data_IF_990463786153
#
_entry.id   IF_990463786153
#
_cell.length_a   1.000
_cell.length_b   1.000
_cell.length_c   1.000
_cell.angle_alpha   90.00
_cell.angle_beta   90.00
_cell.angle_gamma   90.00
#
_symmetry.space_group_name_H-M   'P 1'
#
loop_
_entity.id
_entity.type
_entity.pdbx_description
1 polymer ?
#
# COMPACT_ATOMS: atom_id res chain seq x y z
N UNK A 1 11.44 6.83 13.68
CA UNK A 1 9.99 6.64 12.50
C UNK A 1 9.81 8.33 12.31
N UNK A 2 10.09 8.74 11.62
CA UNK A 2 9.49 9.97 11.09
C UNK A 2 7.83 10.00 10.80
N UNK A 3 7.11 11.11 11.18
CA UNK A 3 5.82 11.52 11.59
C UNK A 3 5.22 11.13 10.11
N UNK A 4 5.73 11.56 9.26
CA UNK A 4 4.87 11.23 8.16
C UNK A 4 4.63 10.16 7.97
N UNK A 5 5.76 8.91 8.02
CA UNK A 5 5.32 7.43 7.60
C UNK A 5 4.98 6.66 8.91
N UNK A 6 4.56 7.16 10.34
CA UNK A 6 3.93 7.03 10.94
C UNK A 6 2.56 7.06 10.48
N UNK A 7 2.12 8.43 10.11
CA UNK A 7 0.62 8.69 9.20
C UNK A 7 0.24 7.67 8.60
N UNK A 8 1.23 7.39 7.58
CA UNK A 8 1.20 6.17 6.79
C UNK A 8 0.75 4.89 7.17
N UNK A 9 1.69 4.55 8.43
CA UNK A 9 1.26 3.34 8.87
C UNK A 9 0.10 3.01 9.84
N UNK A 10 0.02 4.18 10.59
CA UNK A 10 -1.60 4.61 11.00
C UNK A 10 -2.97 4.23 10.54
N UNK A 11 -2.60 5.16 8.97
CA UNK A 11 -3.70 4.86 8.42
C UNK A 11 -3.61 3.49 7.49
N UNK A 12 -2.83 2.88 7.18
CA UNK A 12 -3.04 1.68 6.97
C UNK A 12 -3.38 0.63 7.56
N UNK A 13 -3.24 0.80 9.08
CA UNK A 13 -4.18 -0.11 10.11
C UNK A 13 -5.41 0.12 10.31
N UNK A 14 -5.90 1.48 10.36
CA UNK A 14 -6.74 1.86 10.46
C UNK A 14 -7.84 1.37 8.89
N UNK A 15 -7.31 1.69 7.84
CA UNK A 15 -7.88 1.15 6.59
C UNK A 15 -8.12 -0.30 6.42
N UNK A 16 -7.36 -1.32 7.18
CA UNK A 16 -7.45 -2.88 7.31
C UNK A 16 -8.51 -2.82 7.80
N UNK A 17 -8.82 -2.19 9.31
CA UNK A 17 -9.31 -2.88 10.32
C UNK A 17 -11.21 -2.43 10.11
N UNK A 18 -11.32 -1.26 9.46
CA UNK A 18 -12.58 -0.59 9.34
C UNK A 18 -13.11 -0.25 7.92
N UNK A 19 -12.00 -0.38 6.98
CA UNK A 19 -11.93 0.03 5.52
C UNK A 19 -11.95 1.97 5.21
N UNK A 20 -11.07 1.83 4.15
CA UNK A 20 -10.65 3.00 4.05
C UNK A 20 -12.09 3.91 3.24
N UNK A 21 -13.47 4.16 3.21
CA UNK A 21 -14.35 4.81 3.13
C UNK A 21 -14.70 5.08 4.57
N UNK A 22 -14.46 4.44 5.59
CA UNK A 22 -14.84 5.03 6.86
C UNK A 22 -13.92 5.59 7.51
N UNK A 23 -12.65 5.65 7.48
CA UNK A 23 -11.64 5.93 7.99
C UNK A 23 -11.85 7.79 7.32
N UNK A 24 -11.46 8.82 8.25
CA UNK A 24 -11.22 10.30 7.90
C UNK A 24 -9.78 10.64 8.66
N UNK A 25 -9.18 11.40 8.02
CA UNK A 25 -7.88 12.16 8.61
C UNK A 25 -7.69 12.68 10.05
N UNK A 26 -8.88 13.12 10.38
CA UNK A 26 -9.45 13.21 11.76
C UNK A 26 -8.92 11.76 12.39
N UNK A 27 -10.06 10.98 11.93
CA UNK A 27 -9.58 9.72 13.28
C UNK A 27 -8.25 9.15 13.13
N UNK A 28 -7.35 9.46 11.90
CA UNK A 28 -6.19 9.19 11.79
C UNK A 28 -4.67 9.76 12.71
N UNK A 29 -5.29 11.41 12.57
CA UNK A 29 -4.64 12.35 13.74
C UNK A 29 -5.15 11.92 15.25
N UNK A 30 -6.41 11.72 15.18
CA UNK A 30 -6.29 11.08 16.73
C UNK A 30 -5.92 9.71 17.06
N UNK A 31 -5.73 9.18 16.51
CA UNK A 31 -5.28 7.75 17.13
C UNK A 31 -3.89 7.82 17.23
N UNK A 32 -2.75 8.70 16.55
CA UNK A 32 -1.53 9.64 16.56
C UNK A 32 -1.70 10.44 17.74
N UNK A 33 -2.28 10.84 18.11
CA UNK A 33 -2.14 11.51 19.23
C UNK A 33 -1.57 13.41 18.56
N UNK A 34 -1.86 13.37 17.22
CA UNK A 34 -1.13 15.00 16.87
C UNK A 34 -2.68 15.23 16.64
N UNK A 35 -2.66 17.27 16.20
CA UNK A 35 -3.62 17.99 15.74
C UNK A 35 -3.85 17.57 14.17
N UNK A 36 -4.98 17.74 13.72
CA UNK A 36 -5.75 17.53 12.53
C UNK A 36 -4.63 18.10 11.38
N UNK A 37 -3.92 19.50 11.97
CA UNK A 37 -3.13 20.56 11.10
C UNK A 37 -1.86 20.13 11.24
N UNK A 38 -1.47 19.22 11.87
CA UNK A 38 -0.17 18.84 11.72
C UNK A 38 -0.29 17.47 10.75
N UNK A 39 -1.52 16.85 10.66
CA UNK A 39 -1.40 15.48 9.33
C UNK A 39 -1.36 16.54 7.71
N UNK A 40 -2.32 17.75 8.15
CA UNK A 40 -1.96 18.09 6.96
C UNK A 40 -0.99 18.76 6.30
N UNK A 41 0.13 19.35 7.33
CA UNK A 41 1.58 19.73 7.11
C UNK A 41 1.94 18.53 6.11
N UNK A 42 1.81 17.14 6.02
CA UNK A 42 2.39 16.01 5.67
C UNK A 42 1.22 15.60 4.39
N UNK A 43 0.05 15.16 4.61
CA UNK A 43 -0.70 15.10 3.83
C UNK A 43 -2.03 15.45 3.77
N UNK A 44 -2.25 16.37 1.99
CA UNK A 44 -3.65 17.32 1.76
C UNK A 44 -4.31 16.63 2.47
N UNK A 45 -4.60 15.45 2.01
CA UNK A 45 -6.01 14.67 1.79
C UNK A 45 -6.16 13.29 1.78
N UNK A 46 -6.82 12.10 2.37
CA UNK A 46 -7.19 10.68 2.65
C UNK A 46 -6.92 10.21 0.96
N UNK A 47 -6.65 10.40 0.07
CA UNK A 47 -6.30 10.29 -1.33
C UNK A 47 -4.72 10.13 -1.73
N UNK A 48 -4.01 11.16 -1.32
CA UNK A 48 -2.54 11.38 -1.06
C UNK A 48 -1.78 10.35 0.05
N UNK A 49 -2.47 9.83 1.05
CA UNK A 49 -2.42 9.27 1.33
C UNK A 49 -2.32 7.72 1.10
N UNK A 50 -3.42 7.72 0.26
CA UNK A 50 -3.38 5.81 -0.17
C UNK A 50 -2.87 5.95 -0.85
N UNK A 51 -2.24 6.98 -1.57
CA UNK A 51 -1.75 6.96 -2.96
C UNK A 51 -0.20 6.50 -2.47
N UNK A 52 0.36 7.46 -1.37
CA UNK A 52 1.82 7.53 -0.85
C UNK A 52 1.89 5.27 -0.37
N UNK A 53 0.38 4.95 0.49
CA UNK A 53 0.62 3.41 0.85
C UNK A 53 0.60 2.63 -0.54
N UNK A 54 0.13 2.67 -1.71
CA UNK A 54 0.35 2.38 -3.15
C UNK A 54 1.79 1.85 -3.03
N UNK A 55 2.49 3.09 -2.97
CA UNK A 55 3.39 3.24 -3.96
C UNK A 55 4.64 2.22 -2.60
N UNK A 56 3.83 1.81 -1.42
CA UNK A 56 4.98 1.43 -0.75
C UNK A 56 4.18 -0.44 -1.06
N UNK A 57 3.29 -0.56 -1.31
CA UNK A 57 2.85 -1.88 -1.96
C UNK A 57 3.83 -2.38 -3.04
N UNK A 58 3.93 -0.94 -4.02
CA UNK A 58 4.77 -1.38 -5.08
C UNK A 58 6.41 -1.67 -4.94
N UNK A 59 6.45 -0.89 -3.82
CA UNK A 59 7.98 -1.37 -3.61
C UNK A 59 8.27 -2.80 -2.65
N UNK A 60 7.41 -3.00 -2.08
CA UNK A 60 7.34 -4.42 -1.08
C UNK A 60 7.10 -5.45 -2.19
N UNK A 61 6.14 -5.28 -2.91
CA UNK A 61 6.11 -6.07 -3.97
C UNK A 61 7.89 -6.51 -5.14
N UNK A 62 8.17 -5.25 -5.29
CA UNK A 62 9.67 -5.25 -6.07
C UNK A 62 10.67 -5.71 -5.36
N UNK A 63 10.96 -5.52 -3.83
CA UNK A 63 11.85 -6.14 -3.22
C UNK A 63 11.57 -7.42 -2.69
N UNK A 64 10.46 -8.20 -2.82
CA UNK A 64 9.73 -9.46 -2.67
C UNK A 64 10.14 -10.42 -3.91
N UNK A 65 9.98 -9.88 -5.43
CA UNK A 65 10.31 -10.79 -6.82
C UNK A 65 11.48 -10.29 -6.73
N UNK A 66 12.50 -9.40 -6.30
CA UNK A 66 13.48 -9.77 -6.75
C UNK A 66 14.39 -10.85 -6.09
N UNK A 67 14.37 -11.66 -7.25
CA UNK A 67 14.77 -13.03 -6.62
C UNK A 67 16.62 -13.43 -7.35
N UNK A 68 17.74 -13.28 -6.07
CA UNK A 68 19.01 -13.76 -6.51
C UNK A 68 19.41 -14.14 -7.81
N UNK A 69 20.10 -14.05 -8.31
CA UNK A 69 20.55 -14.73 -9.53
C UNK A 69 21.10 -16.33 -8.96
N UNK A 70 21.57 -16.61 -8.20
CA UNK A 70 22.02 -17.80 -7.45
C UNK A 70 20.62 -18.64 -6.95
N UNK A 71 19.31 -18.39 -6.82
CA UNK A 71 17.80 -18.66 -6.61
C UNK A 71 18.02 -19.74 -7.12
N UNK A 72 17.88 -20.81 -6.15
CA UNK A 72 17.60 -22.52 -6.58
C UNK A 72 15.92 -22.60 -6.88
N UNK A 73 15.25 -23.37 -7.45
CA UNK A 73 14.15 -23.43 -7.81
C UNK A 73 13.73 -25.23 -7.06
N UNK A 74 14.07 -24.59 -6.05
CA UNK A 74 13.21 -25.74 -4.82
C UNK A 74 11.37 -25.49 -4.50
N UNK A 75 11.16 -26.65 -4.07
CA UNK A 75 9.81 -26.04 -3.40
C UNK A 75 9.93 -25.21 -2.28
N UNK A 76 10.68 -25.67 -1.23
CA UNK A 76 10.92 -24.77 -0.09
C UNK A 76 10.99 -23.30 -0.15
N UNK A 77 11.75 -23.01 -1.52
CA UNK A 77 12.03 -21.69 -2.26
C UNK A 77 10.64 -21.01 -2.37
N UNK A 78 10.05 -21.80 -3.02
CA UNK A 78 8.60 -21.06 -4.04
C UNK A 78 7.85 -21.31 -2.74
N UNK A 79 7.63 -22.23 -2.24
CA UNK A 79 6.76 -21.97 -0.70
C UNK A 79 7.28 -20.92 -0.13
N UNK A 80 8.92 -20.62 0.37
CA UNK A 80 8.74 -18.76 1.00
C UNK A 80 7.89 -17.97 0.71
N UNK A 81 8.34 -17.67 -0.91
CA UNK A 81 8.09 -16.64 -1.91
C UNK A 81 6.50 -16.54 -1.95
N UNK A 82 5.68 -17.42 -1.83
CA UNK A 82 4.29 -17.74 -1.62
C UNK A 82 3.64 -17.46 -0.54
N UNK A 83 4.52 -17.99 0.61
CA UNK A 83 4.00 -17.28 2.45
C UNK A 83 4.53 -15.79 2.33
N UNK A 84 5.32 -15.20 1.81
CA UNK A 84 5.48 -13.66 2.07
C UNK A 84 4.49 -13.50 1.06
N UNK A 85 4.51 -13.17 -0.30
CA UNK A 85 3.67 -12.98 -0.91
C UNK A 85 1.93 -12.57 -0.30
N UNK A 86 1.62 -13.52 0.48
CA UNK A 86 0.34 -13.72 1.16
C UNK A 86 0.36 -12.70 2.39
N UNK A 87 1.14 -12.58 3.18
CA UNK A 87 1.89 -11.66 4.14
C UNK A 87 1.89 -10.35 3.75
N UNK A 88 1.90 -10.14 1.95
CA UNK A 88 1.87 -7.98 1.88
C UNK A 88 0.62 -8.10 1.54
N UNK A 89 -0.20 -9.38 0.81
CA UNK A 89 -1.15 -8.91 0.70
C UNK A 89 -2.64 -8.97 1.92
N UNK A 90 -2.05 -9.66 3.01
CA UNK A 90 -3.08 -9.64 3.92
C UNK A 90 -2.54 -7.81 4.61
N UNK A 91 -1.19 -7.57 4.50
CA UNK A 91 -0.53 -6.21 5.19
C UNK A 91 -1.52 -4.83 4.38
N UNK A 92 -1.52 -4.74 3.52
CA UNK A 92 -2.50 -4.26 2.47
C UNK A 92 -3.80 -4.68 1.70
N UNK A 93 -5.07 -5.59 2.94
CA UNK A 93 -5.91 -6.23 2.43
C UNK A 93 -7.05 -5.28 1.87
N UNK A 94 -7.12 -4.26 2.68
CA UNK A 94 -8.14 -2.70 2.61
C UNK A 94 -8.25 -2.21 0.93
N UNK A 95 -6.53 -2.25 0.14
CA UNK A 95 -6.12 -1.94 -1.13
C UNK A 95 -7.11 -2.77 -1.86
N UNK A 96 -7.03 -4.14 -1.88
CA UNK A 96 -7.77 -4.76 -2.78
C UNK A 96 -8.86 -5.47 -2.28
N UNK A 97 -9.46 -5.29 -1.43
CA UNK A 97 -10.58 -5.41 -1.37
C UNK A 97 -11.48 -3.99 -1.37
N UNK A 98 -10.88 -3.25 -1.46
CA UNK A 98 -11.88 -1.51 -2.21
C UNK A 98 -11.01 -1.39 -3.02
N UNK A 99 -10.51 -2.27 -3.91
CA UNK A 99 -9.43 -1.65 -5.12
C UNK A 99 -10.69 -0.76 -6.10
N UNK A 100 -11.20 -1.32 -6.76
CA UNK A 100 -12.40 -0.91 -7.84
C UNK A 100 -13.17 0.62 -7.04
N UNK A 101 -13.18 0.78 -6.05
CA UNK A 101 -13.95 2.08 -5.47
C UNK A 101 -12.65 2.95 -4.94
N UNK A 102 -11.58 3.09 -4.74
CA UNK A 102 -10.53 3.49 -4.64
C UNK A 102 -9.96 4.17 -5.89
N UNK A 103 -10.12 3.37 -6.77
CA UNK A 103 -9.60 3.51 -8.54
C UNK A 103 -10.91 4.78 -9.06
N UNK A 104 -11.67 4.42 -8.35
CA UNK A 104 -12.99 5.02 -9.11
C UNK A 104 -13.27 6.42 -8.73
N UNK A 105 -12.74 6.55 -7.22
CA UNK A 105 -12.19 7.87 -6.58
C UNK A 105 -11.35 8.65 -6.64
N UNK A 106 -10.37 8.21 -7.47
CA UNK A 106 -9.27 8.58 -7.34
C UNK A 106 -8.30 9.00 -9.05
N UNK A 107 -8.89 9.54 -9.84
CA UNK A 107 -8.04 9.02 -11.08
C UNK A 107 -6.57 8.89 -11.46
N UNK A 108 -5.72 10.18 -10.58
CA UNK A 108 -4.40 9.63 -10.02
C UNK A 108 -3.88 8.84 -9.85
N UNK A 109 -5.01 8.11 -9.11
CA UNK A 109 -4.35 6.29 -8.45
C UNK A 109 -4.46 5.39 -9.40
N UNK A 110 -5.78 5.56 -10.22
CA UNK A 110 -5.99 4.51 -11.29
C UNK A 110 -5.09 4.75 -12.49
N UNK A 111 -4.63 6.00 -12.78
CA UNK A 111 -3.62 6.43 -14.12
C UNK A 111 -1.86 5.62 -13.10
N UNK A 112 -1.52 5.37 -11.88
CA UNK A 112 -0.56 4.95 -11.59
C UNK A 112 -0.50 3.89 -11.59
N UNK A 113 -1.83 2.96 -11.06
CA UNK A 113 -2.12 1.75 -10.85
C UNK A 113 -1.89 0.69 -12.07
N UNK A 114 -2.62 1.42 -13.46
CA UNK A 114 -2.63 0.93 -14.39
C UNK A 114 -1.27 1.31 -15.19
N UNK A 115 -0.66 2.00 -15.18
CA UNK A 115 0.71 2.29 -15.57
C UNK A 115 1.54 1.17 -14.73
N UNK A 116 1.11 0.70 -13.65
CA UNK A 116 2.31 -0.20 -13.06
C UNK A 116 1.72 -1.33 -13.37
N UNK A 117 0.63 -1.96 -14.08
CA UNK A 117 0.48 -3.24 -14.87
C UNK A 117 0.84 -3.20 -15.48
N UNK A 118 0.87 -2.11 -16.59
CA UNK A 118 1.21 -2.21 -18.02
C UNK A 118 2.88 -2.47 -18.13
N UNK A 119 3.75 -1.77 -17.22
CA UNK A 119 4.90 -2.12 -16.49
C UNK A 119 5.30 -3.49 -16.30
N UNK A 120 4.67 -3.99 -15.73
CA UNK A 120 4.67 -5.53 -15.60
C UNK A 120 4.36 -6.62 -16.20
N UNK A 121 3.46 -6.32 -17.18
CA UNK A 121 3.29 -6.79 -18.66
C UNK A 121 4.81 -7.13 -19.28
N UNK A 122 5.16 -5.43 -19.81
CA UNK A 122 6.16 -5.70 -20.65
C UNK A 122 7.16 -6.46 -19.91
N UNK A 123 7.74 -5.90 -18.92
CA UNK A 123 8.80 -6.94 -18.03
C UNK A 123 8.50 -8.11 -18.42
N UNK A 124 7.64 -9.21 -18.47
CA UNK A 124 7.59 -10.31 -19.09
C UNK A 124 7.68 -11.00 -20.17
N UNK A 125 8.23 -10.16 -21.17
CA UNK A 125 8.11 -10.17 -22.59
C UNK A 125 9.18 -10.21 -22.64
#
# INVERSE_FOLDING_TARGET
>A
MKTRDRIVETARELFNEEGASRVTTNHIAAAMHISPGNLYYHFRDKEEIIREIFARIIADFDTLYRVPWDFSPTAANFFGIFTRTCELYYKYRFFYLELATLLGRDPLLKRKYLANLRARFRQQK
#
